data_IF_269598700666
#
_entry.id   IF_269598700666
#
_cell.length_a   1.000
_cell.length_b   1.000
_cell.length_c   1.000
_cell.angle_alpha   90.00
_cell.angle_beta   90.00
_cell.angle_gamma   90.00
#
_symmetry.space_group_name_H-M   'P 1'
#
loop_
_entity.id
_entity.type
_entity.pdbx_description
1 polymer ?
#
# COMPACT_ATOMS: atom_id res chain seq x y z
N UNK A 1 -21.91 -68.50 -25.40
CA UNK A 1 -22.10 -67.22 -24.04
C UNK A 1 -21.15 -66.13 -24.04
N UNK A 2 -20.51 -65.81 -24.80
CA UNK A 2 -19.58 -64.77 -24.14
C UNK A 2 -19.81 -63.37 -23.77
N UNK A 3 -18.87 -63.04 -22.56
CA UNK A 3 -19.20 -61.86 -21.53
C UNK A 3 -18.10 -61.22 -21.97
N UNK A 4 -18.05 -60.32 -22.69
CA UNK A 4 -16.99 -59.32 -23.02
C UNK A 4 -17.24 -58.11 -22.22
N UNK A 5 -15.74 -58.54 -21.18
CA UNK A 5 -15.55 -57.37 -20.06
C UNK A 5 -14.75 -56.10 -20.90
N UNK A 6 -15.52 -55.44 -20.66
CA UNK A 6 -14.94 -54.05 -21.34
C UNK A 6 -14.17 -53.46 -20.15
N UNK A 7 -12.70 -53.67 -20.20
CA UNK A 7 -12.15 -53.03 -19.05
C UNK A 7 -12.04 -51.24 -19.77
N UNK A 8 -12.53 -50.40 -18.96
CA UNK A 8 -12.53 -48.96 -19.20
C UNK A 8 -11.04 -48.47 -18.86
N UNK A 9 -10.05 -48.15 -19.23
CA UNK A 9 -8.56 -47.73 -18.72
C UNK A 9 -9.32 -45.91 -18.68
N UNK A 10 -9.49 -45.49 -16.98
CA UNK A 10 -9.34 -44.01 -17.04
C UNK A 10 -7.81 -43.70 -16.93
N UNK A 11 -7.31 -43.03 -18.10
CA UNK A 11 -5.84 -42.41 -18.03
C UNK A 11 -5.95 -41.30 -17.19
N UNK A 12 -5.42 -41.51 -16.29
CA UNK A 12 -5.34 -40.23 -15.19
C UNK A 12 -3.89 -39.58 -16.04
N UNK A 13 -4.55 -38.63 -16.65
CA UNK A 13 -3.85 -37.09 -17.03
C UNK A 13 -3.02 -36.58 -16.10
N UNK A 14 -2.07 -36.93 -15.24
CA UNK A 14 -1.26 -36.00 -14.22
C UNK A 14 -0.58 -35.07 -15.42
N UNK A 15 -1.20 -33.98 -15.31
CA UNK A 15 -1.08 -32.65 -15.59
C UNK A 15 1.08 -32.88 -15.66
N UNK A 16 2.05 -32.36 -15.49
CA UNK A 16 3.27 -32.97 -15.60
C UNK A 16 3.12 -31.39 -14.19
N UNK A 17 3.80 -31.93 -12.92
CA UNK A 17 3.99 -30.92 -12.32
C UNK A 17 5.25 -30.18 -13.05
N UNK A 18 4.89 -28.85 -13.02
CA UNK A 18 6.11 -27.83 -13.67
C UNK A 18 7.41 -28.16 -13.15
N UNK A 19 8.14 -28.39 -13.73
CA UNK A 19 9.45 -28.67 -13.20
C UNK A 19 10.34 -27.27 -13.26
N UNK A 20 9.73 -26.30 -13.79
CA UNK A 20 10.25 -24.67 -13.97
C UNK A 20 9.86 -23.90 -13.18
N UNK A 21 10.43 -22.66 -13.29
CA UNK A 21 9.91 -21.66 -12.31
C UNK A 21 9.18 -21.03 -13.32
N UNK A 22 8.03 -19.77 -12.55
CA UNK A 22 7.04 -19.38 -13.26
C UNK A 22 7.74 -17.99 -14.08
N UNK A 23 7.53 -17.13 -15.39
CA UNK A 23 7.71 -16.44 -16.45
C UNK A 23 6.76 -14.81 -15.28
N UNK A 24 7.81 -14.08 -15.15
CA UNK A 24 7.07 -12.94 -14.42
C UNK A 24 7.60 -11.47 -15.01
N UNK A 25 6.90 -10.91 -15.59
CA UNK A 25 7.08 -9.71 -16.10
C UNK A 25 6.84 -8.83 -15.01
N UNK A 26 8.06 -7.77 -14.84
CA UNK A 26 7.78 -6.57 -14.45
C UNK A 26 7.79 -5.49 -14.71
N UNK A 27 6.50 -5.04 -15.05
CA UNK A 27 5.98 -3.93 -15.50
C UNK A 27 6.31 -2.68 -15.19
N UNK A 28 7.03 -1.51 -15.39
CA UNK A 28 7.58 -0.45 -14.69
C UNK A 28 6.84 0.73 -15.36
N UNK A 29 5.96 2.06 -14.56
CA UNK A 29 6.06 3.33 -15.15
C UNK A 29 7.60 3.50 -15.25
N UNK A 30 8.59 3.59 -14.61
CA UNK A 30 9.91 4.53 -14.78
C UNK A 30 10.76 3.38 -13.89
N UNK A 31 12.06 3.68 -14.10
CA UNK A 31 13.37 3.25 -13.83
C UNK A 31 14.21 3.60 -12.38
N UNK A 32 13.04 4.26 -11.71
CA UNK A 32 13.55 4.75 -10.46
C UNK A 32 14.01 3.29 -9.54
N UNK A 33 15.14 4.63 -8.36
CA UNK A 33 16.29 3.39 -7.39
C UNK A 33 14.50 2.74 -6.94
N UNK A 34 13.24 3.11 -6.22
CA UNK A 34 12.28 2.33 -5.96
C UNK A 34 11.65 1.40 -6.66
N UNK A 35 11.50 1.81 -7.65
CA UNK A 35 11.24 0.58 -8.68
C UNK A 35 12.37 -0.82 -8.29
N UNK A 36 13.40 -0.39 -8.62
CA UNK A 36 14.43 -1.40 -8.56
C UNK A 36 14.45 -1.62 -7.49
N UNK A 37 14.51 -1.19 -6.28
CA UNK A 37 14.66 -2.07 -5.00
C UNK A 37 13.06 -3.11 -4.71
N UNK A 38 12.41 -2.62 -4.94
CA UNK A 38 10.76 -3.27 -4.91
C UNK A 38 11.05 -4.60 -5.73
N UNK A 39 11.70 -4.48 -6.93
CA UNK A 39 11.67 -5.49 -7.47
C UNK A 39 12.51 -6.51 -7.17
N UNK A 40 13.70 -6.21 -6.83
CA UNK A 40 15.06 -7.04 -5.99
C UNK A 40 14.43 -7.61 -5.08
N UNK A 41 13.38 -7.13 -4.01
CA UNK A 41 12.69 -7.43 -2.81
C UNK A 41 11.74 -8.87 -3.05
N UNK A 42 10.94 -8.55 -4.20
CA UNK A 42 9.72 -9.32 -4.44
C UNK A 42 10.28 -10.31 -5.15
N UNK A 43 11.14 -10.44 -6.15
CA UNK A 43 12.07 -11.49 -6.77
C UNK A 43 12.64 -12.71 -6.16
N UNK A 44 13.55 -11.67 -5.06
CA UNK A 44 14.55 -12.62 -4.13
C UNK A 44 13.21 -13.41 -3.07
N UNK A 45 12.36 -12.43 -2.43
CA UNK A 45 11.01 -13.56 -1.65
C UNK A 45 10.27 -14.34 -2.17
N UNK A 46 9.99 -13.99 -3.66
CA UNK A 46 9.25 -15.57 -4.46
C UNK A 46 10.41 -16.70 -4.55
N UNK A 47 11.16 -16.50 -5.11
CA UNK A 47 12.78 -17.65 -4.44
C UNK A 47 12.39 -18.49 -3.28
N UNK A 48 12.12 -17.69 -2.27
CA UNK A 48 12.79 -17.93 -0.86
C UNK A 48 11.29 -19.40 -0.90
N UNK A 49 10.42 -19.07 -1.71
CA UNK A 49 8.56 -19.58 -1.24
C UNK A 49 8.47 -20.74 -1.81
N UNK A 50 9.50 -20.58 -2.99
CA UNK A 50 9.49 -22.35 -3.96
C UNK A 50 9.71 -23.30 -2.89
N UNK A 51 8.24 -24.17 -3.24
CA UNK A 51 8.56 -25.09 -2.22
C UNK A 51 9.76 -26.23 -2.54
N UNK A 52 10.98 -26.51 -2.09
CA UNK A 52 11.89 -27.50 -1.57
C UNK A 52 11.57 -28.81 -1.62
N UNK A 53 10.45 -29.20 -1.73
CA UNK A 53 9.91 -30.58 -1.71
C UNK A 53 10.68 -31.89 -2.79
N UNK A 54 11.78 -31.95 -2.56
CA UNK A 54 12.88 -33.34 -2.81
C UNK A 54 13.00 -33.52 -4.61
N UNK A 55 12.85 -32.32 -5.21
CA UNK A 55 13.17 -32.08 -6.66
C UNK A 55 14.41 -31.47 -6.58
N UNK A 56 15.51 -32.45 -7.19
CA UNK A 56 16.73 -31.95 -7.59
C UNK A 56 17.60 -30.86 -8.32
N UNK A 57 16.38 -29.98 -8.83
CA UNK A 57 16.49 -28.71 -9.92
C UNK A 57 15.24 -28.35 -9.67
N UNK A 58 15.04 -27.44 -8.94
CA UNK A 58 13.84 -26.54 -9.45
C UNK A 58 14.56 -25.32 -10.32
N UNK A 59 13.78 -24.62 -11.39
CA UNK A 59 14.58 -23.92 -12.08
C UNK A 59 14.07 -22.45 -11.43
N UNK A 60 14.71 -21.25 -10.78
CA UNK A 60 14.31 -20.39 -10.27
C UNK A 60 13.13 -19.70 -11.60
N UNK A 61 12.44 -18.55 -10.74
CA UNK A 61 11.74 -18.02 -11.85
C UNK A 61 12.51 -17.03 -12.79
N UNK A 62 11.92 -16.86 -13.83
CA UNK A 62 12.21 -16.02 -14.80
C UNK A 62 11.72 -14.62 -14.48
N UNK A 63 12.08 -13.48 -14.42
CA UNK A 63 12.03 -12.20 -13.92
C UNK A 63 12.27 -11.36 -15.65
N UNK A 64 11.33 -10.87 -16.01
CA UNK A 64 11.71 -10.06 -17.45
C UNK A 64 11.02 -8.40 -16.94
N UNK A 65 11.77 -7.87 -17.09
CA UNK A 65 12.02 -6.66 -16.91
C UNK A 65 10.93 -5.77 -18.60
N UNK A 66 10.11 -4.47 -17.94
CA UNK A 66 9.32 -3.91 -19.28
C UNK A 66 9.04 -2.76 -18.49
N UNK A 67 9.99 -1.93 -19.29
CA UNK A 67 9.73 -0.56 -18.84
C UNK A 67 8.64 0.55 -19.89
N UNK A 68 7.63 1.28 -19.58
CA UNK A 68 6.83 1.87 -20.07
C UNK A 68 7.68 3.19 -21.07
N UNK A 69 7.51 3.18 -22.38
CA UNK A 69 7.74 4.24 -22.97
C UNK A 69 6.58 5.06 -23.45
N UNK A 70 6.74 6.10 -22.96
CA UNK A 70 5.52 7.18 -23.14
C UNK A 70 5.33 7.44 -24.83
N UNK A 71 3.90 7.05 -24.59
CA UNK A 71 3.19 6.95 -26.66
C UNK A 71 3.75 5.52 -26.86
N UNK A 72 3.83 4.58 -26.06
CA UNK A 72 4.29 2.86 -26.70
C UNK A 72 3.50 2.09 -25.65
N UNK A 73 2.20 2.16 -25.19
CA UNK A 73 1.35 0.85 -24.56
C UNK A 73 1.36 -0.13 -25.37
N UNK A 74 1.00 0.39 -26.41
CA UNK A 74 0.58 -1.11 -27.54
C UNK A 74 2.16 -2.11 -27.73
N UNK A 75 2.73 -1.23 -28.09
CA UNK A 75 4.22 -1.94 -28.41
C UNK A 75 4.71 -2.88 -26.79
N UNK A 76 4.43 -1.93 -25.76
CA UNK A 76 4.69 -2.84 -24.24
C UNK A 76 3.82 -4.08 -23.91
N UNK A 77 2.22 -3.87 -24.24
CA UNK A 77 1.47 -4.80 -24.32
C UNK A 77 1.53 -6.20 -25.33
N UNK A 78 1.84 -5.67 -26.59
CA UNK A 78 2.71 -6.84 -27.51
C UNK A 78 3.76 -7.67 -27.16
N UNK A 79 4.35 -6.85 -26.50
CA UNK A 79 5.82 -7.61 -25.70
C UNK A 79 5.68 -8.36 -24.97
N UNK A 80 4.93 -7.73 -24.04
CA UNK A 80 4.13 -8.69 -22.84
C UNK A 80 3.70 -9.91 -23.13
N UNK A 81 2.68 -9.83 -23.85
CA UNK A 81 1.74 -11.19 -24.49
C UNK A 81 2.93 -12.23 -25.64
N UNK A 82 4.03 -11.53 -25.94
CA UNK A 82 4.65 -12.42 -26.45
C UNK A 82 5.95 -13.26 -25.64
N UNK A 83 6.04 -12.55 -24.89
CA UNK A 83 6.38 -13.66 -22.96
C UNK A 83 5.97 -14.76 -22.34
N UNK A 84 4.41 -14.59 -22.74
CA UNK A 84 3.49 -15.27 -22.44
C UNK A 84 3.64 -15.52 -21.10
N UNK A 85 3.90 -14.58 -19.96
CA UNK A 85 3.93 -14.14 -18.27
C UNK A 85 2.66 -15.05 -17.51
N UNK A 86 3.00 -16.08 -16.48
CA UNK A 86 2.05 -16.57 -15.42
C UNK A 86 1.57 -15.43 -14.70
N UNK A 87 2.86 -14.12 -14.73
CA UNK A 87 2.02 -12.88 -13.92
C UNK A 87 2.78 -11.99 -14.05
N UNK A 88 1.56 -10.85 -13.86
CA UNK A 88 2.72 -9.28 -14.08
C UNK A 88 2.53 -8.65 -12.67
N UNK A 89 3.64 -8.23 -12.43
CA UNK A 89 3.59 -6.84 -11.65
C UNK A 89 4.05 -5.95 -11.73
N UNK A 90 2.93 -4.93 -11.53
CA UNK A 90 2.75 -3.51 -11.95
C UNK A 90 3.34 -2.50 -11.10
N UNK A 91 4.32 -1.76 -11.17
CA UNK A 91 5.03 -0.99 -10.34
C UNK A 91 4.43 0.38 -11.00
N UNK A 92 2.84 1.10 -10.37
CA UNK A 92 2.93 2.03 -10.55
C UNK A 92 1.83 2.34 -11.59
N UNK A 93 0.79 3.88 -11.43
CA UNK A 93 -0.49 3.88 -12.08
C UNK A 93 -0.57 3.49 -13.50
N UNK A 94 0.52 3.88 -14.55
CA UNK A 94 0.67 3.70 -15.54
C UNK A 94 1.12 2.26 -15.99
N UNK A 95 1.89 1.33 -14.92
CA UNK A 95 1.94 0.31 -15.35
C UNK A 95 0.68 -0.89 -14.95
N UNK A 96 0.08 -0.49 -14.36
CA UNK A 96 -1.11 -0.79 -13.77
C UNK A 96 -2.15 -1.23 -15.15
N UNK A 97 -2.32 0.15 -15.64
CA UNK A 97 -2.87 0.64 -16.67
C UNK A 97 -2.82 -0.33 -18.18
N UNK A 98 -1.19 -0.41 -18.13
CA UNK A 98 -0.87 -1.07 -19.60
C UNK A 98 -0.79 -2.52 -19.05
N UNK A 99 -0.66 -2.94 -17.91
CA UNK A 99 -1.18 -3.98 -17.70
C UNK A 99 -2.71 -4.62 -17.70
N UNK A 100 -3.69 -4.09 -17.73
CA UNK A 100 -4.87 -4.34 -17.79
C UNK A 100 -5.30 -4.04 -19.12
N UNK A 101 -4.47 -3.96 -20.24
CA UNK A 101 -4.41 -4.09 -21.82
C UNK A 101 -4.08 -5.32 -22.40
N UNK A 102 -3.46 -6.42 -20.93
CA UNK A 102 -3.40 -7.74 -21.89
C UNK A 102 -4.19 -8.69 -21.00
N UNK A 103 -4.94 -9.15 -21.92
CA UNK A 103 -6.19 -10.56 -21.06
C UNK A 103 -5.59 -11.35 -20.46
N UNK A 104 -6.14 -11.88 -19.42
CA UNK A 104 -6.18 -12.99 -18.76
C UNK A 104 -5.10 -13.68 -18.24
N UNK A 105 -3.82 -12.49 -17.73
CA UNK A 105 -2.80 -12.55 -17.10
C UNK A 105 -3.01 -12.14 -15.99
N UNK A 106 -2.73 -12.71 -14.42
CA UNK A 106 -3.55 -12.15 -13.61
C UNK A 106 -2.35 -10.75 -13.26
N UNK A 107 -2.39 -9.86 -11.96
CA UNK A 107 -1.97 -8.73 -12.02
C UNK A 107 -1.87 -8.70 -10.42
N UNK A 108 -0.64 -8.29 -10.21
CA UNK A 108 0.24 -7.91 -8.62
C UNK A 108 0.22 -6.43 -8.82
N UNK A 109 0.16 -5.38 -8.03
CA UNK A 109 0.34 -3.81 -8.38
C UNK A 109 0.80 -3.41 -6.90
N UNK A 110 1.88 -2.68 -7.10
CA UNK A 110 2.21 -1.81 -6.06
C UNK A 110 2.48 -0.24 -6.61
N UNK A 111 2.76 0.39 -5.27
CA UNK A 111 3.12 2.18 -6.10
C UNK A 111 2.04 2.47 -6.59
N UNK A 112 0.41 2.29 -6.71
CA UNK A 112 -0.41 2.69 -7.40
C UNK A 112 -1.78 3.42 -5.80
N UNK A 113 -1.98 4.98 -7.10
CA UNK A 113 -2.46 5.73 -5.89
C UNK A 113 -4.58 5.41 -6.69
N UNK A 114 -4.95 5.10 -5.52
CA UNK A 114 -6.61 5.21 -6.08
C UNK A 114 -6.95 3.78 -6.86
N UNK A 115 -5.83 2.53 -7.23
CA UNK A 115 -6.56 1.25 -8.26
C UNK A 115 -7.73 0.94 -8.55
N UNK A 116 -8.83 1.23 -6.98
CA UNK A 116 -10.20 0.57 -7.48
C UNK A 116 -10.82 1.69 -8.77
N UNK A 117 -9.74 2.43 -9.04
CA UNK A 117 -10.68 3.29 -10.75
C UNK A 117 -10.56 2.43 -11.93
N UNK A 118 -9.15 1.60 -11.69
CA UNK A 118 -8.52 1.34 -12.66
C UNK A 118 -8.64 -0.38 -12.43
N UNK A 119 -9.10 -0.86 -11.61
CA UNK A 119 -9.61 -2.52 -11.66
C UNK A 119 -10.59 -2.92 -12.12
N UNK A 120 -10.70 -3.54 -13.59
CA UNK A 120 -11.71 -4.69 -13.99
C UNK A 120 -11.69 -5.87 -12.98
N UNK A 121 -13.19 -5.89 -12.31
CA UNK A 121 -13.32 -6.85 -11.43
C UNK A 121 -13.61 -8.07 -11.85
N UNK A 122 -13.45 -8.49 -13.23
CA UNK A 122 -13.70 -9.62 -13.71
C UNK A 122 -12.29 -10.57 -13.95
N UNK A 123 -11.20 -9.81 -13.14
CA UNK A 123 -10.00 -10.39 -13.34
C UNK A 123 -9.14 -10.12 -11.91
N UNK A 124 -8.17 -11.64 -11.93
CA UNK A 124 -7.60 -11.93 -11.16
C UNK A 124 -6.72 -10.39 -10.90
N UNK A 125 -7.05 -9.38 -10.28
CA UNK A 125 -6.30 -8.12 -9.95
C UNK A 125 -5.87 -7.90 -8.49
N UNK A 126 -4.96 -7.78 -7.86
CA UNK A 126 -4.71 -7.33 -6.44
C UNK A 126 -3.31 -6.54 -6.71
N UNK A 127 -3.11 -6.01 -5.14
CA UNK A 127 -2.10 -5.88 -4.55
C UNK A 127 -1.85 -5.18 -3.24
N UNK A 128 -1.04 -4.06 -2.83
CA UNK A 128 -1.12 -3.84 -1.28
C UNK A 128 -1.32 -1.76 -1.83
N UNK A 129 -1.90 -1.52 -0.83
CA UNK A 129 -2.44 -0.25 -0.90
C UNK A 129 -1.32 0.55 -0.62
N UNK A 130 -1.02 1.77 -0.75
CA UNK A 130 -0.48 3.25 -0.45
C UNK A 130 -0.97 3.99 0.54
N UNK A 131 -1.79 3.83 0.71
CA UNK A 131 -2.97 4.41 2.19
C UNK A 131 -2.84 3.73 3.09
N UNK A 132 -2.09 3.78 4.31
CA UNK A 132 -2.95 3.31 5.50
C UNK A 132 -3.98 3.96 6.24
N UNK A 133 -4.97 2.96 6.43
CA UNK A 133 -6.67 3.01 7.00
C UNK A 133 -6.38 4.58 7.92
N UNK A 134 -7.25 4.94 7.98
CA UNK A 134 -7.90 5.96 8.87
C UNK A 134 -7.68 5.29 10.02
N UNK A 135 -8.59 4.16 10.66
CA UNK A 135 -8.81 3.52 11.36
C UNK A 135 -7.16 3.31 12.30
N UNK A 136 -6.13 2.41 11.27
CA UNK A 136 -5.09 2.17 11.58
C UNK A 136 -4.00 3.66 12.07
N UNK A 137 -4.27 4.80 11.49
CA UNK A 137 -3.43 5.77 12.07
C UNK A 137 -3.79 5.95 13.18
N UNK A 138 -4.74 6.28 13.63
CA UNK A 138 -5.68 6.71 14.74
C UNK A 138 -5.61 5.34 15.84
N UNK A 139 -5.75 4.20 15.84
CA UNK A 139 -5.33 3.23 16.63
C UNK A 139 -3.39 3.30 17.46
N UNK A 140 -2.57 3.46 16.24
CA UNK A 140 -1.44 3.30 15.79
C UNK A 140 -1.16 5.12 17.07
N UNK A 141 -1.53 5.98 16.59
CA UNK A 141 -1.80 7.25 17.44
C UNK A 141 -2.12 7.42 18.88
N UNK A 142 -3.32 6.20 18.98
CA UNK A 142 -3.64 6.37 20.23
C UNK A 142 -2.78 5.13 21.35
N UNK A 143 -2.32 4.38 20.74
CA UNK A 143 -1.19 3.78 21.37
C UNK A 143 -0.02 4.13 22.45
N UNK A 144 0.20 5.52 21.20
CA UNK A 144 1.42 6.40 21.51
C UNK A 144 0.72 7.68 22.76
N UNK A 145 -0.38 7.96 22.22
CA UNK A 145 -0.72 9.13 23.27
C UNK A 145 -2.37 8.82 23.35
N UNK A 146 -2.41 7.98 24.35
CA UNK A 146 -3.87 7.96 25.00
C UNK A 146 -4.90 8.65 25.65
N UNK A 147 -3.90 9.83 25.77
CA UNK A 147 -4.75 11.13 26.21
C UNK A 147 -5.27 12.43 25.53
N UNK A 148 -5.07 11.86 23.96
CA UNK A 148 -5.85 12.37 22.88
C UNK A 148 -7.01 12.20 22.82
N UNK A 149 -8.29 13.10 22.54
CA UNK A 149 -9.42 12.84 22.73
C UNK A 149 -10.50 13.35 21.47
N UNK A 150 -9.40 14.57 21.45
CA UNK A 150 -9.90 16.03 20.20
C UNK A 150 -9.08 15.96 19.02
N UNK A 151 -9.44 15.55 18.02
CA UNK A 151 -8.28 15.58 16.49
C UNK A 151 -8.62 17.01 15.88
N UNK A 152 -8.18 17.62 15.78
CA UNK A 152 -7.99 18.43 14.57
C UNK A 152 -7.54 18.14 13.32
N UNK A 153 -8.17 18.92 11.87
CA UNK A 153 -7.83 18.11 10.81
C UNK A 153 -8.06 19.62 9.64
N UNK A 154 -7.62 19.97 8.77
CA UNK A 154 -7.64 20.55 7.35
C UNK A 154 -7.74 19.93 6.55
N UNK A 155 -8.82 19.67 5.73
CA UNK A 155 -9.07 18.96 4.40
C UNK A 155 -9.56 19.35 3.31
N UNK A 156 -8.64 19.20 2.00
CA UNK A 156 -9.89 19.30 0.56
C UNK A 156 -11.38 18.14 0.49
N UNK A 157 -12.33 18.88 0.53
CA UNK A 157 -13.60 18.34 0.31
C UNK A 157 -13.33 17.21 -1.11
N UNK A 158 -12.96 17.69 -1.92
CA UNK A 158 -12.39 16.89 -3.48
C UNK A 158 -11.96 15.84 -3.48
N UNK A 159 -10.79 15.55 -2.16
CA UNK A 159 -10.10 14.77 -2.38
C UNK A 159 -9.40 13.59 -1.10
N UNK A 160 -10.89 14.25 -0.09
CA UNK A 160 -10.73 13.74 1.35
C UNK A 160 -11.55 13.16 2.25
N UNK A 161 -12.82 14.04 1.44
CA UNK A 161 -14.60 13.61 2.39
C UNK A 161 -14.80 12.36 2.27
N UNK A 162 -14.24 11.22 1.78
CA UNK A 162 -15.18 9.92 1.57
C UNK A 162 -13.78 9.40 3.26
N UNK A 163 -12.82 10.18 3.28
CA UNK A 163 -11.75 9.52 4.80
C UNK A 163 -12.17 10.04 6.24
N UNK A 164 -12.82 11.28 6.37
CA UNK A 164 -13.44 12.60 6.71
C UNK A 164 -14.90 11.86 6.88
N UNK A 165 -15.77 11.50 6.31
CA UNK A 165 -16.69 11.06 6.48
C UNK A 165 -17.10 9.79 6.71
N UNK A 166 -16.08 8.95 7.39
CA UNK A 166 -16.20 7.57 8.49
C UNK A 166 -15.89 7.93 9.30
N UNK A 167 -15.28 9.15 9.48
CA UNK A 167 -14.31 9.08 11.01
C UNK A 167 -14.55 8.76 12.48
N UNK A 168 -16.00 9.40 12.59
CA UNK A 168 -16.90 9.16 13.92
C UNK A 168 -17.73 7.62 13.78
N UNK A 169 -17.63 6.87 12.45
CA UNK A 169 -17.70 5.86 12.80
C UNK A 169 -16.32 4.78 13.08
N UNK A 170 -15.23 5.03 12.35
CA UNK A 170 -14.28 4.35 13.02
C UNK A 170 -13.68 4.11 14.01
N UNK A 171 -13.76 5.74 14.75
CA UNK A 171 -13.45 6.11 16.19
C UNK A 171 -14.28 6.85 16.81
N UNK A 172 -15.21 6.16 17.40
CA UNK A 172 -16.03 6.76 18.00
C UNK A 172 -16.19 7.31 19.11
N UNK A 173 -15.41 6.99 19.92
CA UNK A 173 -14.14 7.31 20.96
C UNK A 173 -13.66 8.68 20.59
N UNK A 174 -13.59 9.24 19.53
CA UNK A 174 -12.52 10.52 19.44
C UNK A 174 -13.41 11.54 18.78
N UNK A 175 -13.51 12.69 19.43
CA UNK A 175 -13.76 13.99 18.60
C UNK A 175 -12.70 14.72 17.87
N UNK A 176 -13.57 14.76 16.05
CA UNK A 176 -12.94 15.48 15.16
C UNK A 176 -13.41 16.72 14.79
N UNK A 177 -12.86 17.78 15.07
CA UNK A 177 -12.50 18.90 14.21
C UNK A 177 -12.23 19.52 13.09
N UNK A 178 -12.94 18.69 12.17
CA UNK A 178 -12.66 18.89 10.81
C UNK A 178 -13.12 20.16 9.95
N UNK A 179 -11.94 21.06 9.17
CA UNK A 179 -11.94 22.02 8.22
C UNK A 179 -11.67 22.08 7.37
N UNK A 180 -13.34 22.30 6.27
CA UNK A 180 -13.12 22.27 5.00
C UNK A 180 -12.26 23.45 4.16
N UNK A 181 -11.47 23.19 3.13
CA UNK A 181 -11.14 24.31 2.35
C UNK A 181 -10.65 23.47 0.69
N UNK A 182 -10.57 24.62 -0.57
CA UNK A 182 -10.34 23.93 -1.30
C UNK A 182 -9.12 24.83 -2.23
N UNK A 183 -8.72 25.89 -0.61
CA UNK A 183 -8.21 27.11 -0.66
C UNK A 183 -6.98 26.93 -0.36
N UNK A 184 -5.65 26.65 -0.76
CA UNK A 184 -4.29 26.37 0.13
C UNK A 184 -4.04 27.90 1.08
N UNK A 185 -4.63 28.91 0.72
CA UNK A 185 -4.23 30.43 1.38
C UNK A 185 -5.05 30.16 2.56
N UNK A 186 -6.08 29.68 2.99
CA UNK A 186 -7.26 29.14 4.13
C UNK A 186 -6.52 28.40 5.08
N UNK A 187 -5.36 27.63 4.39
CA UNK A 187 -5.14 26.85 5.25
C UNK A 187 -4.28 26.83 6.35
N UNK A 188 -3.30 27.98 6.98
CA UNK A 188 -3.08 28.52 7.74
C UNK A 188 -4.15 29.67 8.88
N UNK A 189 -4.39 29.69 8.64
CA UNK A 189 -6.21 30.88 9.06
C UNK A 189 -6.52 29.44 9.85
N UNK A 190 -6.85 28.53 9.22
CA UNK A 190 -8.01 26.89 9.76
C UNK A 190 -7.40 26.42 10.93
N UNK A 191 -5.91 26.65 10.11
CA UNK A 191 -5.35 25.38 11.38
C UNK A 191 -4.89 26.09 13.02
N UNK A 192 -5.10 27.50 12.44
CA UNK A 192 -5.00 28.29 13.76
C UNK A 192 -6.36 28.75 14.23
N UNK A 193 -7.13 28.64 13.66
CA UNK A 193 -8.83 28.21 14.80
C UNK A 193 -8.83 27.43 15.21
N UNK A 194 -8.15 26.09 15.26
CA UNK A 194 -8.31 25.06 16.11
C UNK A 194 -7.34 25.18 17.29
N UNK A 195 -6.76 26.32 17.76
CA UNK A 195 -6.03 26.63 19.28
C UNK A 195 -7.56 26.58 20.30
N UNK A 196 -6.86 25.92 21.21
CA UNK A 196 -7.82 25.14 22.56
C UNK A 196 -9.03 24.71 22.05
N UNK A 197 -9.06 23.93 20.73
CA UNK A 197 -10.64 23.17 20.75
C UNK A 197 -9.29 21.86 20.43
N UNK A 198 -8.23 21.52 20.70
CA UNK A 198 -7.85 20.37 19.66
C UNK A 198 -6.52 19.91 20.59
N UNK A 199 -6.48 18.33 20.94
CA UNK A 199 -5.32 17.96 21.52
C UNK A 199 -4.07 17.52 20.84
N UNK A 200 -4.66 17.38 19.41
CA UNK A 200 -3.93 16.49 18.36
C UNK A 200 -3.62 17.45 17.19
N UNK A 201 -3.14 17.32 15.99
CA UNK A 201 -3.10 17.86 14.60
C UNK A 201 -3.00 16.87 14.00
N UNK A 202 -3.99 16.32 12.76
CA UNK A 202 -3.47 14.80 11.89
C UNK A 202 -3.54 15.87 10.39
N UNK A 203 -2.63 15.57 10.09
CA UNK A 203 -2.03 15.73 8.28
C UNK A 203 -2.50 14.75 7.78
N UNK A 204 -3.80 14.77 6.77
CA UNK A 204 -4.00 13.83 5.48
C UNK A 204 -3.13 13.83 4.22
N UNK A 205 -2.76 12.70 3.95
CA UNK A 205 -2.51 12.49 2.43
C UNK A 205 -3.40 13.54 1.38
N UNK A 206 -2.98 14.94 1.32
CA UNK A 206 -4.43 15.97 0.38
C UNK A 206 -3.11 16.80 0.19
N UNK A 207 -3.08 17.42 -1.22
CA UNK A 207 -2.50 18.22 -1.67
C UNK A 207 -2.29 19.55 -1.45
N UNK A 208 -3.75 19.97 -1.19
CA UNK A 208 -4.24 21.06 -1.14
C UNK A 208 -3.99 21.84 0.35
N UNK A 209 -4.47 20.90 1.41
CA UNK A 209 -3.78 20.86 2.64
C UNK A 209 -2.38 20.72 3.34
N UNK A 210 -1.46 19.53 2.94
CA UNK A 210 -0.60 19.60 3.28
C UNK A 210 0.31 19.24 2.11
N UNK A 211 1.41 20.67 1.60
CA UNK A 211 2.25 20.96 0.80
C UNK A 211 3.47 21.82 1.92
N UNK A 212 4.44 22.36 0.48
CA UNK A 212 5.35 22.74 1.17
C UNK A 212 5.16 23.93 1.96
N UNK A 213 4.05 24.86 1.01
CA UNK A 213 3.76 25.93 1.67
C UNK A 213 3.20 25.81 3.55
N UNK A 214 2.04 24.91 3.35
CA UNK A 214 1.32 24.69 4.76
C UNK A 214 2.11 23.79 5.63
N UNK A 215 3.07 22.69 5.39
CA UNK A 215 3.29 22.11 6.47
C UNK A 215 3.96 22.77 7.60
N UNK A 216 4.45 23.83 7.00
CA UNK A 216 5.31 25.25 8.36
C UNK A 216 4.16 24.99 9.55
N UNK A 217 3.11 25.69 8.80
CA UNK A 217 2.11 26.20 10.05
C UNK A 217 1.74 25.25 10.49
N UNK A 218 1.22 24.00 10.35
CA UNK A 218 1.08 22.69 10.73
C UNK A 218 1.96 23.02 12.16
N UNK A 219 3.14 22.55 11.73
CA UNK A 219 4.71 22.54 12.61
C UNK A 219 4.34 23.76 13.61
N UNK A 220 4.49 25.02 12.95
CA UNK A 220 4.55 26.03 14.07
C UNK A 220 3.50 25.95 15.02
N UNK A 221 1.87 25.63 14.77
CA UNK A 221 0.57 25.54 15.60
C UNK A 221 1.10 24.40 16.73
N UNK A 222 1.54 22.94 16.22
CA UNK A 222 1.88 21.98 17.43
C UNK A 222 3.27 22.71 17.96
N UNK A 223 4.32 23.36 17.76
CA UNK A 223 4.86 23.74 18.68
C UNK A 223 4.19 24.66 19.57
N UNK A 224 3.87 25.64 18.97
CA UNK A 224 3.36 26.96 19.96
C UNK A 224 2.32 26.74 21.22
N UNK A 225 1.45 25.73 20.74
CA UNK A 225 0.10 25.15 21.25
C UNK A 225 0.70 23.32 22.01
N UNK A 226 1.72 22.95 21.88
CA UNK A 226 2.27 21.97 22.61
C UNK A 226 1.65 20.80 22.65
N UNK A 227 1.15 20.73 21.57
CA UNK A 227 0.22 19.38 20.97
C UNK A 227 0.56 18.36 19.84
N UNK A 228 0.69 17.24 19.58
CA UNK A 228 1.02 16.56 18.55
C UNK A 228 0.70 16.61 17.33
N UNK A 229 1.63 15.89 16.43
CA UNK A 229 1.21 16.43 14.79
C UNK A 229 1.71 14.90 14.30
N UNK A 230 0.72 13.86 13.97
CA UNK A 230 0.39 13.16 13.39
C UNK A 230 0.44 13.62 11.82
N UNK A 231 1.05 12.51 11.37
CA UNK A 231 1.07 12.49 9.53
C UNK A 231 1.55 11.14 8.89
N UNK A 232 1.19 11.26 7.66
CA UNK A 232 1.46 9.70 6.84
C UNK A 232 2.48 9.82 6.15
N UNK A 233 3.95 10.31 6.57
CA UNK A 233 5.22 10.12 5.76
C UNK A 233 6.26 10.65 6.89
N UNK A 234 6.94 9.52 6.96
CA UNK A 234 8.45 9.88 7.69
C UNK A 234 8.91 11.13 7.43
N UNK A 235 8.87 11.92 6.45
CA UNK A 235 9.65 12.93 5.32
C UNK A 235 9.58 13.93 6.31
N UNK A 236 8.28 14.18 6.79
CA UNK A 236 7.21 14.93 7.61
C UNK A 236 7.48 15.36 9.39
N UNK A 237 8.47 14.00 9.35
CA UNK A 237 9.04 14.21 10.82
C UNK A 237 10.12 15.34 10.99
N UNK A 238 10.90 15.69 9.94
CA UNK A 238 11.99 16.51 9.96
C UNK A 238 11.51 17.86 9.59
N UNK A 239 10.13 18.01 9.35
CA UNK A 239 9.43 19.30 9.35
C UNK A 239 8.84 19.55 10.48
N UNK A 240 9.04 18.86 11.37
CA UNK A 240 8.09 19.38 12.90
C UNK A 240 6.96 18.20 13.81
N UNK A 241 6.58 17.25 12.77
CA UNK A 241 5.93 16.38 12.78
C UNK A 241 6.57 15.41 13.77
N UNK A 242 5.54 15.13 14.90
CA UNK A 242 5.71 13.97 15.78
C UNK A 242 5.43 12.76 16.44
N UNK A 243 4.55 12.17 14.95
CA UNK A 243 4.34 11.02 15.04
C UNK A 243 4.01 10.75 13.56
N UNK A 244 4.60 9.90 13.05
CA UNK A 244 4.51 9.01 11.16
C UNK A 244 3.54 8.00 11.60
N UNK A 245 2.65 7.24 11.13
CA UNK A 245 2.27 6.61 10.86
C UNK A 245 1.71 5.82 9.36
N UNK A 246 3.19 5.09 8.81
CA UNK A 246 3.22 4.73 7.39
C UNK A 246 3.52 3.74 7.08
N UNK A 247 3.91 3.19 5.72
CA UNK A 247 4.28 1.65 5.35
C UNK A 247 5.82 1.94 5.22
N UNK A 248 6.20 0.29 5.42
CA UNK A 248 7.24 0.38 4.73
C UNK A 248 7.36 -0.79 3.08
N UNK A 249 7.96 0.23 2.18
CA UNK A 249 7.62 -0.09 0.82
C UNK A 249 8.82 -1.28 0.51
N UNK A 250 9.48 -1.77 1.51
CA UNK A 250 10.28 -3.34 1.57
C UNK A 250 9.51 -4.74 1.99
N UNK A 251 9.02 -4.31 2.86
CA UNK A 251 7.73 -5.39 3.50
C UNK A 251 6.38 -5.35 2.32
N UNK A 252 5.94 -3.74 1.60
CA UNK A 252 5.30 -4.13 0.75
C UNK A 252 5.74 -4.89 0.05
N UNK A 253 6.69 -4.93 -0.57
CA UNK A 253 7.36 -5.61 -2.02
C UNK A 253 7.44 -7.30 -1.50
N UNK A 254 7.68 -8.02 0.14
CA UNK A 254 7.22 -9.04 0.64
C UNK A 254 6.45 -9.32 0.17
N UNK A 255 5.31 -8.68 1.07
CA UNK A 255 3.65 -9.02 0.98
C UNK A 255 3.01 -9.13 -0.45
N UNK A 256 3.56 -8.10 -1.66
CA UNK A 256 3.28 -8.99 -2.94
C UNK A 256 3.93 -9.79 -3.49
N UNK A 257 4.95 -10.29 -3.24
CA UNK A 257 5.43 -11.84 -3.42
C UNK A 257 4.47 -12.70 -2.65
N UNK A 258 4.24 -12.61 -1.62
CA UNK A 258 3.38 -13.23 -0.89
C UNK A 258 1.72 -13.33 -1.88
N UNK A 259 1.14 -12.61 -1.98
CA UNK A 259 -0.08 -12.42 -3.02
C UNK A 259 0.43 -13.09 -4.62
N UNK A 260 1.68 -12.77 -4.81
CA UNK A 260 1.98 -13.52 -6.22
C UNK A 260 2.02 -14.66 -6.19
N UNK A 261 2.57 -15.47 -5.06
CA UNK A 261 2.53 -17.09 -4.82
C UNK A 261 1.41 -17.39 -4.67
N UNK A 262 0.19 -16.75 -3.88
CA UNK A 262 -1.11 -17.37 -3.67
C UNK A 262 -1.77 -17.59 -5.29
N UNK A 263 -1.85 -16.36 -5.69
CA UNK A 263 -2.23 -16.59 -6.87
C UNK A 263 -1.56 -18.09 -8.06
N UNK A 264 -0.40 -17.97 -7.96
CA UNK A 264 0.54 -18.66 -8.88
C UNK A 264 0.69 -20.32 -8.61
N UNK A 265 0.16 -20.65 -6.97
CA UNK A 265 -0.45 -22.55 -6.70
C UNK A 265 -1.18 -21.87 -6.75
N UNK A 266 -2.40 -21.53 -7.45
CA UNK A 266 -3.46 -21.50 -7.47
C UNK A 266 -4.37 -22.12 -6.03
N UNK A 267 -3.78 -21.22 -5.14
CA UNK A 267 -4.40 -21.34 -3.55
C UNK A 267 -5.66 -20.19 -3.48
N UNK A 268 -5.92 -19.71 -4.43
CA UNK A 268 -7.09 -18.68 -3.90
C UNK A 268 -7.53 -18.50 -5.65
N UNK A 269 -8.79 -18.57 -5.81
CA UNK A 269 -9.74 -18.16 -7.11
C UNK A 269 -9.50 -16.52 -7.51
N UNK A 270 -10.37 -16.28 -8.47
CA UNK A 270 -10.49 -15.40 -9.54
C UNK A 270 -11.34 -14.47 -8.19
N UNK A 271 -11.12 -14.38 -7.05
CA UNK A 271 -12.10 -13.63 -6.19
C UNK A 271 -11.37 -12.66 -5.59
N UNK A 272 -9.80 -12.63 -5.50
CA UNK A 272 -8.79 -11.77 -5.46
C UNK A 272 -8.59 -10.50 -6.40
N UNK A 273 -9.79 -9.83 -6.16
CA UNK A 273 -9.81 -8.31 -6.45
C UNK A 273 -9.38 -7.62 -5.34
N UNK A 274 -9.66 -7.99 -4.50
CA UNK A 274 -9.42 -7.03 -3.01
C UNK A 274 -7.57 -6.42 -2.76
N UNK A 275 -8.29 -4.91 -2.35
CA UNK A 275 -6.89 -4.35 -2.30
C UNK A 275 -6.09 -4.89 -1.05
N UNK A 276 -5.15 -4.84 -0.67
CA UNK A 276 -4.29 -5.47 1.15
C UNK A 276 -4.07 -4.29 1.19
N UNK A 277 -3.88 -4.18 3.12
CA UNK A 277 -3.70 -3.05 3.84
C UNK A 277 -2.05 -2.91 3.37
N UNK A 278 -1.03 -2.04 3.49
CA UNK A 278 0.16 -1.92 3.32
C UNK A 278 0.67 -2.44 4.93
N UNK A 279 1.79 -3.11 4.94
CA UNK A 279 1.94 -3.27 6.13
C UNK A 279 2.42 -1.82 7.22
N UNK A 280 1.99 -1.74 8.25
CA UNK A 280 2.14 -0.32 8.93
C UNK A 280 3.60 -0.28 9.54
N UNK A 281 3.72 1.01 9.87
CA UNK A 281 4.97 1.19 10.79
C UNK A 281 4.98 3.10 10.96
N UNK A 282 4.95 3.17 13.01
CA UNK A 282 4.96 4.06 13.59
C UNK A 282 6.45 4.54 13.87
N UNK A 283 6.50 5.21 13.79
CA UNK A 283 7.63 6.35 13.86
C UNK A 283 7.89 7.37 14.56
N UNK A 284 8.14 7.83 15.95
CA UNK A 284 7.96 8.87 17.18
C UNK A 284 9.36 9.96 16.30
N UNK A 285 9.29 10.94 16.87
CA UNK A 285 10.40 12.30 16.69
C UNK A 285 9.89 12.64 18.04
N UNK A 286 11.31 11.68 18.79
CA UNK A 286 11.19 11.66 20.18
C UNK A 286 12.27 12.98 20.36
N UNK A 287 12.70 14.16 19.53
CA UNK A 287 13.24 15.44 19.92
C UNK A 287 11.76 16.14 19.92
N UNK A 288 10.72 15.89 18.99
CA UNK A 288 9.88 17.13 18.79
C UNK A 288 9.05 16.64 20.55
N UNK A 289 8.58 15.58 20.55
CA UNK A 289 8.06 15.15 21.71
C UNK A 289 8.63 15.90 23.03
N UNK A 290 9.80 15.68 23.32
CA UNK A 290 10.95 16.31 24.04
C UNK A 290 10.19 17.95 24.53
N UNK A 291 10.62 18.54 23.38
CA UNK A 291 10.72 19.68 22.89
C UNK A 291 9.01 20.04 23.10
N UNK A 292 7.82 19.73 23.25
CA UNK A 292 6.67 20.03 23.31
C UNK A 292 6.15 19.48 24.89
N UNK A 293 7.44 18.85 25.53
CA UNK A 293 7.12 18.66 26.94
C UNK A 293 5.83 17.36 26.74
N UNK A 294 5.64 16.15 26.08
CA UNK A 294 4.57 15.08 25.69
C UNK A 294 5.01 13.85 26.21
N UNK A 295 4.29 13.41 27.20
CA UNK A 295 4.70 11.86 27.59
C UNK A 295 4.29 10.86 26.42
N UNK A 296 5.18 10.00 26.24
CA UNK A 296 4.57 8.80 25.26
C UNK A 296 4.72 7.66 25.68
N UNK A 297 3.27 7.02 26.11
CA UNK A 297 3.30 5.45 26.62
C UNK A 297 4.31 4.79 26.18
N UNK A 298 5.32 3.87 26.88
CA UNK A 298 6.11 2.96 26.52
C UNK A 298 5.62 2.10 25.98
N UNK A 299 6.12 1.46 25.16
CA UNK A 299 5.80 0.16 24.27
C UNK A 299 5.80 -1.45 24.89
N UNK A 300 6.76 -1.22 26.23
CA UNK A 300 7.14 -2.33 27.40
C UNK A 300 6.26 -2.12 28.09
N UNK A 301 4.91 -1.49 28.33
CA UNK A 301 4.09 -2.03 29.21
C UNK A 301 3.05 -2.37 29.03
N UNK A 302 2.44 -2.42 27.48
CA UNK A 302 1.41 -3.26 27.35
C UNK A 302 1.22 -4.51 26.19
N UNK A 303 2.46 -5.44 26.42
CA UNK A 303 2.54 -6.75 26.32
C UNK A 303 2.91 -8.07 27.85
N UNK A 304 2.64 -7.27 28.84
CA UNK A 304 2.41 -7.87 29.77
C UNK A 304 0.55 -8.21 30.15
#
# INVERSE_FOLDING_TARGET
MNKHLLLLIISFFSLPDRAFGYEIVVLKSSTSTINQQIQNIFTDELDKRIPHRGLKSIQPHQVTEVVITKGDEGGCTRRIQSIHPDLILALGGQALKVALLVPDIPVVHLLVIHPETSIDKKRPVTGVSLSVPPKVQLDEMTRYFPEVTRIGLVYDPKRSSKIVAQLDSVRPDLEFIALATENIAEVPELIHSLRGRVDLLWMLPDLTTTNHITIQSYAIFSIKNKIPLLTFSQKLLKHGATIAVTFDTDEMARQAAGLAMDILSHRVGTELTALVDPPVTTIINHTMTANLGISIADRRTADE
#
